data_IF_075910590718
#
_entry.id   IF_075910590718
#
_cell.length_a   1.000
_cell.length_b   1.000
_cell.length_c   1.000
_cell.angle_alpha   90.00
_cell.angle_beta   90.00
_cell.angle_gamma   90.00
#
_symmetry.space_group_name_H-M   'P 1'
#
loop_
_entity.id
_entity.type
_entity.pdbx_description
1 polymer ?
#
# COMPACT_ATOMS: atom_id res chain seq x y z
N UNK A 1 -3.37 33.76 -11.82
CA UNK A 1 -2.88 35.11 -11.53
C UNK A 1 -1.21 35.08 -11.93
N UNK A 2 -1.01 36.36 -12.15
CA UNK A 2 0.51 36.96 -11.74
C UNK A 2 0.76 37.17 -10.97
N UNK A 3 2.11 36.60 -9.62
CA UNK A 3 2.35 37.63 -8.68
C UNK A 3 3.33 38.16 -8.57
N UNK A 4 2.89 39.56 -9.05
CA UNK A 4 4.25 40.69 -9.15
C UNK A 4 4.01 41.35 -8.04
N UNK A 5 4.51 40.91 -6.74
CA UNK A 5 4.68 41.47 -5.44
C UNK A 5 3.48 42.34 -4.94
N UNK A 6 2.27 42.48 -4.36
CA UNK A 6 1.44 42.35 -3.80
C UNK A 6 0.34 41.87 -3.29
N UNK A 7 1.08 41.81 -1.67
CA UNK A 7 0.16 40.58 -0.68
C UNK A 7 -1.71 40.99 -0.84
N UNK A 8 -2.35 39.75 -1.49
CA UNK A 8 -3.10 39.60 -1.71
C UNK A 8 -3.53 39.57 -0.08
N UNK A 9 -5.12 40.23 0.53
CA UNK A 9 -5.91 39.73 1.93
C UNK A 9 -6.81 39.08 1.56
N UNK A 10 -7.45 38.23 1.13
CA UNK A 10 -7.85 37.62 1.19
C UNK A 10 -9.48 37.07 2.40
N UNK A 11 -9.05 37.44 3.46
CA UNK A 11 -9.87 37.45 4.97
C UNK A 11 -10.93 37.93 4.32
N UNK A 12 -11.58 38.92 3.68
CA UNK A 12 -13.07 39.57 3.38
C UNK A 12 -13.41 38.87 1.80
N UNK A 13 -12.92 38.02 1.22
CA UNK A 13 -13.16 37.68 -0.39
C UNK A 13 -13.36 35.87 -0.24
N UNK A 14 -14.60 36.14 -1.21
CA UNK A 14 -14.60 34.23 -1.86
C UNK A 14 -13.82 34.45 -2.98
N UNK A 15 -12.97 33.75 -3.29
CA UNK A 15 -12.42 33.81 -4.81
C UNK A 15 -13.23 32.65 -5.75
N UNK A 16 -14.13 32.74 -6.34
CA UNK A 16 -14.60 32.68 -7.50
C UNK A 16 -14.04 31.43 -8.60
N UNK A 17 -13.58 31.00 -8.97
CA UNK A 17 -12.93 30.06 -10.14
C UNK A 17 -14.41 29.41 -10.96
N UNK A 18 -14.78 30.39 -11.64
CA UNK A 18 -15.78 29.96 -12.73
C UNK A 18 -14.99 29.07 -13.98
N UNK A 19 -14.81 27.87 -14.52
CA UNK A 19 -14.47 27.15 -15.52
C UNK A 19 -15.17 27.85 -16.81
N UNK A 20 -15.98 27.85 -16.75
CA UNK A 20 -17.28 28.42 -17.81
C UNK A 20 -16.84 29.80 -18.30
N UNK A 21 -16.49 30.61 -17.74
CA UNK A 21 -15.75 32.04 -17.90
C UNK A 21 -14.15 32.11 -17.93
N UNK A 22 -13.29 31.28 -17.63
CA UNK A 22 -11.95 31.25 -17.85
C UNK A 22 -11.85 31.32 -19.22
N UNK A 23 -11.79 32.28 -20.01
CA UNK A 23 -11.90 32.45 -21.71
C UNK A 23 -10.23 32.77 -21.57
N UNK A 24 -9.19 32.24 -22.06
CA UNK A 24 -8.26 32.91 -23.09
C UNK A 24 -7.77 32.07 -23.86
N UNK A 25 -8.13 33.39 -24.97
CA UNK A 25 -7.70 33.22 -26.47
C UNK A 25 -8.48 32.01 -27.37
N UNK A 26 -9.75 31.67 -27.36
CA UNK A 26 -10.05 30.91 -28.48
C UNK A 26 -9.60 29.57 -28.82
N UNK A 27 -9.19 28.66 -27.88
CA UNK A 27 -9.68 27.15 -27.90
C UNK A 27 -10.24 26.29 -26.45
N UNK A 28 -11.25 26.33 -26.33
CA UNK A 28 -12.29 25.68 -25.43
C UNK A 28 -11.64 24.18 -25.25
N UNK A 29 -10.83 23.70 -24.05
CA UNK A 29 -10.52 21.78 -23.85
C UNK A 29 -11.14 21.67 -23.01
N UNK A 30 -12.10 21.75 -22.17
CA UNK A 30 -12.94 21.55 -21.25
C UNK A 30 -12.46 21.36 -19.93
N UNK A 31 -10.91 22.22 -19.40
CA UNK A 31 -10.43 21.99 -18.49
C UNK A 31 -10.15 23.32 -18.15
N UNK A 32 -10.42 23.80 -16.48
CA UNK A 32 -10.43 25.31 -16.39
C UNK A 32 -8.86 24.76 -15.32
N UNK A 33 -7.89 25.51 -15.40
CA UNK A 33 -6.55 25.53 -14.76
C UNK A 33 -6.11 26.62 -14.32
N UNK A 34 -5.80 26.75 -12.97
CA UNK A 34 -4.71 27.08 -12.05
C UNK A 34 -3.28 26.81 -12.17
N UNK A 35 -2.58 28.05 -13.35
CA UNK A 35 -1.33 27.67 -13.59
C UNK A 35 -0.28 28.48 -12.94
N UNK A 36 0.53 27.84 -12.45
CA UNK A 36 1.80 28.48 -12.25
C UNK A 36 2.99 28.76 -12.93
N UNK A 37 2.65 30.22 -14.06
CA UNK A 37 3.68 30.38 -15.15
C UNK A 37 4.70 30.98 -14.28
N UNK A 38 6.27 30.49 -14.62
CA UNK A 38 7.20 31.54 -14.05
C UNK A 38 8.22 30.99 -15.57
N UNK A 39 9.36 32.58 -15.44
CA UNK A 39 9.96 32.43 -16.35
C UNK A 39 11.60 32.11 -16.22
N UNK A 40 11.77 32.16 -15.05
CA UNK A 40 12.76 31.52 -14.22
C UNK A 40 13.26 30.26 -14.57
N UNK A 41 14.34 29.73 -15.38
CA UNK A 41 14.62 28.11 -15.39
C UNK A 41 15.19 27.77 -13.48
N UNK A 42 15.82 28.41 -12.84
CA UNK A 42 16.40 28.09 -11.80
C UNK A 42 16.21 28.78 -10.44
N UNK A 43 15.55 29.16 -10.63
CA UNK A 43 14.66 30.23 -9.44
C UNK A 43 13.34 29.49 -9.02
N UNK A 44 13.59 29.01 -7.48
CA UNK A 44 12.24 28.43 -7.03
C UNK A 44 11.14 29.58 -7.20
N UNK A 45 9.59 29.11 -6.99
CA UNK A 45 8.45 29.94 -7.07
C UNK A 45 7.65 29.14 -6.45
N UNK A 46 7.21 30.55 -5.37
CA UNK A 46 5.90 30.15 -4.44
C UNK A 46 4.47 30.93 -4.66
N UNK A 47 3.39 30.54 -4.85
CA UNK A 47 2.16 31.04 -5.00
C UNK A 47 1.43 30.72 -3.30
N UNK A 48 0.95 31.72 -2.89
CA UNK A 48 0.06 30.81 -1.72
C UNK A 48 -0.98 31.69 -1.49
N UNK A 49 -2.18 31.05 -1.14
CA UNK A 49 -3.25 31.79 -0.72
C UNK A 49 -3.25 31.17 0.77
N UNK A 50 -3.21 32.31 1.52
CA UNK A 50 -2.85 32.41 3.09
C UNK A 50 -4.53 32.27 4.15
N UNK A 51 -5.80 32.73 3.26
CA UNK A 51 -6.22 32.31 3.95
C UNK A 51 -7.78 32.40 3.14
N UNK A 52 -9.46 32.11 3.64
CA UNK A 52 -10.44 32.62 2.79
C UNK A 52 -11.15 31.47 2.49
N UNK A 53 -11.87 31.16 1.07
CA UNK A 53 -12.65 30.59 0.60
C UNK A 53 -12.51 30.25 -0.87
N UNK A 54 -12.11 29.24 -1.52
CA UNK A 54 -11.46 29.17 -2.81
C UNK A 54 -12.88 27.98 -3.60
N UNK A 55 -13.73 28.90 -4.13
CA UNK A 55 -14.52 27.75 -5.32
C UNK A 55 -14.41 27.33 -6.25
N UNK A 56 -14.22 26.36 -7.14
CA UNK A 56 -14.24 25.78 -8.16
C UNK A 56 -15.74 25.35 -9.11
N UNK A 57 -16.06 25.69 -10.10
CA UNK A 57 -17.21 25.52 -10.51
C UNK A 57 -17.23 25.51 -12.05
N UNK A 58 -17.73 24.52 -12.75
CA UNK A 58 -18.01 25.04 -14.17
C UNK A 58 -19.09 24.76 -14.38
N UNK A 59 -19.95 26.52 -14.51
CA UNK A 59 -21.07 26.64 -14.40
C UNK A 59 -21.82 26.07 -15.19
N UNK A 60 -21.39 25.46 -16.35
CA UNK A 60 -22.04 25.38 -18.17
C UNK A 60 -21.76 23.73 -17.90
N UNK A 61 -20.59 23.10 -17.28
CA UNK A 61 -20.80 21.60 -17.30
C UNK A 61 -20.66 20.88 -16.04
N UNK A 62 -21.31 21.61 -14.85
CA UNK A 62 -21.25 21.05 -13.51
C UNK A 62 -21.21 20.03 -12.97
N UNK A 63 -20.34 19.68 -12.61
CA UNK A 63 -19.51 18.68 -11.88
C UNK A 63 -18.96 17.27 -13.52
N UNK A 64 -19.08 17.87 -13.98
CA UNK A 64 -18.43 16.60 -15.62
C UNK A 64 -16.85 17.33 -15.67
N UNK A 65 -16.40 18.32 -15.31
CA UNK A 65 -15.17 19.03 -16.26
C UNK A 65 -14.44 18.37 -14.76
N UNK A 66 -12.76 18.84 -15.39
CA UNK A 66 -11.79 18.27 -14.16
C UNK A 66 -10.61 20.16 -13.83
N UNK A 67 -10.77 20.34 -12.91
CA UNK A 67 -9.88 21.60 -12.55
C UNK A 67 -8.99 21.15 -12.35
N UNK A 68 -7.74 21.40 -13.00
CA UNK A 68 -6.43 21.16 -13.36
C UNK A 68 -5.71 22.30 -12.16
N UNK A 69 -4.85 21.94 -11.01
CA UNK A 69 -3.96 22.76 -10.83
C UNK A 69 -2.90 22.10 -11.62
N UNK A 70 -2.00 23.29 -12.18
CA UNK A 70 -0.97 23.16 -13.11
C UNK A 70 0.35 23.68 -12.93
N UNK A 71 1.26 22.67 -12.10
CA UNK A 71 3.26 23.59 -12.00
C UNK A 71 3.26 23.47 -13.33
N UNK A 72 3.01 24.22 -14.26
CA UNK A 72 3.86 24.01 -15.68
C UNK A 72 5.05 25.22 -15.35
N UNK A 73 5.99 24.86 -16.31
CA UNK A 73 7.46 25.70 -16.63
C UNK A 73 7.20 25.60 -18.29
N UNK A 74 7.50 26.95 -18.36
CA UNK A 74 8.06 27.49 -19.78
C UNK A 74 9.92 26.85 -20.19
N UNK A 75 10.39 26.18 -19.17
CA UNK A 75 11.79 25.73 -19.90
C UNK A 75 12.06 24.27 -19.22
N UNK A 76 12.13 23.45 -20.36
CA UNK A 76 11.94 22.03 -20.17
C UNK A 76 12.88 21.52 -19.57
N UNK A 77 14.10 22.18 -19.28
CA UNK A 77 15.30 22.00 -19.09
C UNK A 77 15.46 22.57 -17.47
N UNK A 78 15.01 23.53 -16.66
CA UNK A 78 15.15 24.24 -15.79
C UNK A 78 15.18 23.18 -14.48
N UNK A 79 15.86 23.85 -13.52
CA UNK A 79 16.16 23.07 -11.72
C UNK A 79 15.26 23.66 -10.83
N UNK A 80 14.21 24.50 -10.91
CA UNK A 80 13.25 25.43 -10.02
C UNK A 80 12.40 24.45 -9.32
N UNK A 81 11.99 24.37 -8.17
CA UNK A 81 10.84 23.96 -7.81
C UNK A 81 9.45 24.93 -7.95
N UNK A 82 8.56 23.96 -7.30
CA UNK A 82 7.88 25.32 -7.45
C UNK A 82 6.20 24.49 -6.39
N UNK A 83 6.12 25.64 -5.58
CA UNK A 83 5.57 25.40 -4.45
C UNK A 83 4.19 26.52 -4.37
N UNK A 84 2.83 25.46 -4.44
CA UNK A 84 2.11 26.15 -4.08
C UNK A 84 1.10 25.82 -3.03
N UNK A 85 0.95 26.63 -1.86
CA UNK A 85 -0.06 26.97 -0.38
C UNK A 85 -1.03 26.94 -0.18
N UNK A 86 -2.52 26.36 -0.26
CA UNK A 86 -3.40 26.19 0.55
C UNK A 86 -3.36 26.73 2.10
N UNK A 87 -3.01 27.91 2.96
CA UNK A 87 -2.59 27.64 4.16
C UNK A 87 -3.94 27.33 4.81
N UNK A 88 -4.04 27.64 5.93
CA UNK A 88 -4.81 27.45 7.00
C UNK A 88 -5.02 28.60 7.28
N UNK A 89 -6.59 29.84 7.67
CA UNK A 89 -7.49 28.41 7.67
C UNK A 89 -8.38 28.28 5.87
N UNK A 90 -7.80 28.29 5.13
CA UNK A 90 -8.19 28.39 3.65
C UNK A 90 -9.13 26.94 3.60
N UNK A 91 -10.21 27.33 2.35
CA UNK A 91 -10.96 26.17 2.12
C UNK A 91 -11.41 26.10 0.74
N UNK A 92 -11.10 24.88 -0.27
CA UNK A 92 -11.05 24.88 -1.10
C UNK A 92 -12.38 24.03 -1.67
N UNK A 93 -13.22 24.34 -1.90
CA UNK A 93 -14.19 23.77 -2.56
C UNK A 93 -14.71 23.84 -4.10
N UNK A 94 -14.56 22.52 -4.69
CA UNK A 94 -14.75 22.14 -6.18
C UNK A 94 -16.27 21.38 -6.45
N UNK A 95 -16.87 21.87 -7.19
CA UNK A 95 -17.97 20.45 -8.01
C UNK A 95 -17.36 20.17 -9.12
N UNK A 96 -16.33 20.07 -9.39
CA UNK A 96 -15.27 19.30 -10.41
C UNK A 96 -14.43 18.17 -9.41
N UNK A 97 -14.30 17.76 -10.66
CA UNK A 97 -13.19 16.89 -10.51
C UNK A 97 -11.51 17.40 -10.25
N UNK A 98 -10.88 17.21 -9.17
CA UNK A 98 -9.46 17.71 -8.82
C UNK A 98 -8.57 17.49 -9.64
N UNK A 99 -7.93 18.02 -10.43
CA UNK A 99 -6.34 17.29 -10.44
C UNK A 99 -4.84 18.49 -10.49
N UNK A 100 -4.14 17.66 -9.35
CA UNK A 100 -2.73 18.40 -9.57
C UNK A 100 -1.90 17.84 -10.77
N UNK A 101 -1.24 18.40 -11.40
CA UNK A 101 -0.07 18.00 -12.23
C UNK A 101 0.98 18.46 -12.20
N UNK A 102 2.44 17.93 -11.87
CA UNK A 102 3.45 18.61 -11.89
C UNK A 102 4.07 19.17 -13.33
N UNK A 103 5.14 19.99 -13.47
CA UNK A 103 5.30 20.19 -14.79
C UNK A 103 6.81 19.39 -15.19
N UNK A 104 7.28 18.17 -14.38
CA UNK A 104 8.24 17.55 -14.43
C UNK A 104 8.30 15.77 -14.00
N UNK A 105 9.19 15.50 -14.69
CA UNK A 105 8.64 14.38 -14.47
C UNK A 105 9.42 13.38 -12.83
N UNK A 106 10.07 14.30 -12.02
CA UNK A 106 10.24 14.06 -10.58
C UNK A 106 9.49 15.44 -10.08
N UNK A 107 8.64 14.38 -9.14
CA UNK A 107 7.65 14.87 -8.24
C UNK A 107 8.04 15.44 -7.37
N UNK A 108 9.47 15.53 -6.70
CA UNK A 108 9.97 17.00 -5.70
C UNK A 108 9.65 18.03 -6.48
N UNK A 109 9.91 18.37 -7.66
CA UNK A 109 9.94 19.77 -7.99
C UNK A 109 8.71 20.68 -8.62
N UNK A 110 7.56 19.82 -8.05
CA UNK A 110 6.05 20.33 -8.34
C UNK A 110 5.19 20.03 -6.47
N UNK A 111 5.36 20.94 -6.07
CA UNK A 111 5.04 20.89 -4.71
C UNK A 111 3.70 21.49 -4.41
N UNK A 112 1.89 20.79 -4.17
CA UNK A 112 1.02 21.39 -3.37
C UNK A 112 0.62 20.96 -2.26
N UNK A 113 0.42 22.27 -1.56
CA UNK A 113 0.50 21.87 -0.06
C UNK A 113 -1.03 22.02 0.03
N UNK A 114 -2.06 21.11 0.59
CA UNK A 114 -3.10 21.43 1.59
C UNK A 114 -3.17 21.58 2.88
N UNK A 115 -3.07 22.89 3.29
CA UNK A 115 -2.81 23.08 4.98
C UNK A 115 -4.48 23.54 5.43
N UNK A 116 -5.25 23.96 4.79
CA UNK A 116 -6.92 24.56 4.27
C UNK A 116 -7.41 23.28 4.26
N UNK A 117 -8.74 22.89 4.74
CA UNK A 117 -9.72 22.04 3.97
C UNK A 117 -9.85 21.93 2.43
N UNK A 118 -10.01 20.54 2.25
CA UNK A 118 -10.75 20.45 0.90
C UNK A 118 -11.54 19.56 0.61
N UNK A 119 -12.52 20.05 0.02
CA UNK A 119 -13.97 19.43 -0.27
C UNK A 119 -14.24 19.30 -2.04
N UNK A 120 -14.40 18.22 -3.17
CA UNK A 120 -14.85 17.83 -3.85
C UNK A 120 -15.73 17.50 -4.21
N UNK A 121 -17.13 18.06 -4.02
CA UNK A 121 -18.45 17.29 -4.28
C UNK A 121 -19.23 18.57 -5.00
N UNK A 122 -20.34 18.07 -5.80
CA UNK A 122 -21.65 18.41 -6.40
C UNK A 122 -22.86 17.80 -6.21
N UNK A 123 -23.40 18.86 -5.29
CA UNK A 123 -24.57 18.25 -4.08
C UNK A 123 -23.98 16.83 -3.47
N UNK A 124 -25.02 15.68 -3.96
CA UNK A 124 -24.43 14.59 -3.25
C UNK A 124 -23.56 13.58 -3.63
N UNK A 125 -23.21 14.18 -4.96
CA UNK A 125 -22.03 13.43 -5.66
C UNK A 125 -20.78 13.98 -5.69
N UNK A 126 -19.57 13.25 -5.02
CA UNK A 126 -18.26 13.12 -4.80
C UNK A 126 -17.50 13.10 -6.02
N UNK A 127 -16.65 13.93 -6.02
CA UNK A 127 -15.70 14.19 -6.98
C UNK A 127 -14.39 13.96 -6.64
N UNK A 128 -13.49 13.50 -8.07
CA UNK A 128 -12.16 12.63 -7.79
C UNK A 128 -11.19 13.60 -7.49
N UNK A 129 -10.14 13.11 -7.31
CA UNK A 129 -9.01 13.97 -7.08
C UNK A 129 -8.03 12.92 -7.97
N UNK A 130 -6.81 13.20 -8.46
CA UNK A 130 -5.84 12.84 -9.22
C UNK A 130 -4.38 13.99 -9.18
N UNK A 131 -3.66 12.92 -8.47
CA UNK A 131 -2.07 13.53 -9.20
C UNK A 131 -1.37 12.90 -9.92
N UNK A 132 -0.57 13.60 -10.28
CA UNK A 132 0.66 13.15 -11.27
C UNK A 132 2.05 13.85 -11.28
N UNK A 133 3.15 13.45 -11.26
CA UNK A 133 4.50 14.15 -11.50
C UNK A 133 4.66 15.23 -10.10
N UNK A 134 3.64 15.27 -9.28
CA UNK A 134 3.77 16.21 -8.21
C UNK A 134 3.61 15.21 -6.76
N UNK A 135 4.28 16.45 -6.19
CA UNK A 135 4.17 15.96 -4.51
C UNK A 135 2.99 16.53 -3.77
N UNK A 136 2.04 16.24 -3.29
CA UNK A 136 1.02 16.57 -2.86
C UNK A 136 1.12 16.21 -0.93
N UNK A 137 1.20 17.25 -0.29
CA UNK A 137 0.96 17.42 1.17
C UNK A 137 -0.50 17.90 1.50
N UNK A 138 -0.90 16.48 2.29
CA UNK A 138 -2.52 17.19 2.85
C UNK A 138 -1.97 17.28 4.79
N UNK A 139 -2.28 18.47 4.44
CA UNK A 139 -1.89 19.06 6.68
C UNK A 139 -3.05 18.58 7.30
N UNK A 140 -4.52 18.63 6.86
CA UNK A 140 -5.81 19.25 7.19
C UNK A 140 -6.89 18.14 6.65
N UNK A 141 -7.84 18.42 6.52
CA UNK A 141 -9.43 17.79 6.25
C UNK A 141 -8.68 17.46 4.53
N UNK A 142 -9.46 16.56 3.59
CA UNK A 142 -9.30 16.30 2.54
C UNK A 142 -10.01 15.09 2.29
N UNK A 143 -11.89 15.89 1.40
CA UNK A 143 -12.70 15.00 1.03
C UNK A 143 -12.81 15.02 -0.53
N UNK A 144 -13.06 13.48 -1.18
CA UNK A 144 -12.67 13.42 -2.31
C UNK A 144 -14.10 11.94 -2.61
N UNK A 145 -14.32 11.80 -3.38
CA UNK A 145 -14.63 11.04 -4.20
C UNK A 145 -14.04 9.40 -4.61
N UNK A 146 -13.60 9.43 -5.43
CA UNK A 146 -11.84 8.78 -6.01
C UNK A 146 -10.56 9.62 -5.45
N UNK A 147 -9.45 9.33 -4.88
CA UNK A 147 -8.27 9.58 -5.32
C UNK A 147 -7.12 8.70 -5.66
N UNK A 148 -6.67 9.16 -6.56
CA UNK A 148 -5.45 8.40 -7.75
C UNK A 148 -4.16 9.15 -8.14
N UNK A 149 -2.59 8.60 -7.30
CA UNK A 149 -1.87 8.71 -7.46
C UNK A 149 -0.95 8.27 -8.57
N UNK A 150 -0.26 9.14 -9.72
CA UNK A 150 0.32 8.26 -10.44
C UNK A 150 1.85 8.93 -10.69
N UNK A 151 2.96 8.22 -10.78
CA UNK A 151 4.16 9.24 -11.07
C UNK A 151 4.52 9.90 -10.14
N UNK A 152 4.01 9.97 -8.46
CA UNK A 152 4.01 10.97 -8.08
C UNK A 152 3.82 10.87 -6.83
N UNK A 153 4.23 11.39 -5.36
CA UNK A 153 3.60 11.27 -4.43
C UNK A 153 2.53 11.99 -3.49
N UNK A 154 2.30 11.55 -2.68
CA UNK A 154 0.50 11.85 -1.50
C UNK A 154 1.50 11.65 -0.40
N UNK A 155 1.82 12.68 0.72
CA UNK A 155 1.72 12.56 2.24
C UNK A 155 -0.06 13.24 2.67
N UNK A 156 0.03 12.05 3.44
CA UNK A 156 -1.02 12.17 4.72
C UNK A 156 -0.43 12.67 5.54
N UNK A 157 -0.04 13.71 6.27
CA UNK A 157 0.71 14.18 7.51
C UNK A 157 -0.33 14.32 8.65
N UNK A 158 0.97 14.07 9.88
CA UNK A 158 0.30 13.51 11.42
C UNK A 158 -0.89 14.70 11.42
N UNK A 159 -1.95 14.15 12.23
CA UNK A 159 -3.26 15.38 12.10
C UNK A 159 -4.07 15.56 11.18
N UNK A 160 -3.94 15.25 9.76
CA UNK A 160 -4.32 14.92 8.80
C UNK A 160 -5.63 14.07 8.61
N UNK A 161 -6.35 14.36 7.39
CA UNK A 161 -7.49 12.98 7.19
C UNK A 161 -7.48 13.19 5.60
N UNK A 162 -7.08 12.04 5.08
CA UNK A 162 -7.87 12.06 3.53
C UNK A 162 -9.36 11.22 3.47
N UNK A 163 -10.02 11.75 3.15
CA UNK A 163 -11.76 10.71 3.03
C UNK A 163 -11.84 10.22 1.88
N UNK A 164 -11.57 9.33 0.97
CA UNK A 164 -12.48 9.26 -0.37
C UNK A 164 -13.49 7.97 -0.53
N UNK A 165 -14.64 8.56 -0.72
CA UNK A 165 -16.04 8.21 -0.51
C UNK A 165 -15.62 7.06 -1.85
N UNK A 166 -14.90 6.50 -2.16
CA UNK A 166 -15.05 5.78 -3.01
C UNK A 166 -13.16 5.19 -3.33
N UNK A 167 -12.71 4.54 -4.14
CA UNK A 167 -10.97 4.03 -3.77
C UNK A 167 -9.73 5.10 -3.85
N UNK A 168 -9.11 4.81 -3.05
CA UNK A 168 -7.44 5.34 -3.12
C UNK A 168 -7.21 4.22 -4.05
N UNK A 169 -6.45 4.83 -5.39
CA UNK A 169 -5.48 4.33 -6.27
C UNK A 169 -4.00 4.83 -5.86
N UNK A 170 -3.28 3.51 -5.71
CA UNK A 170 -1.73 4.14 -5.83
C UNK A 170 -1.07 3.40 -7.16
N UNK A 171 -1.33 4.17 -8.46
CA UNK A 171 -1.32 3.86 -9.59
C UNK A 171 0.00 3.41 -10.23
N UNK A 172 0.25 3.58 -11.12
CA UNK A 172 1.95 2.95 -11.39
C UNK A 172 2.89 4.39 -10.98
N UNK A 173 4.09 3.95 -10.07
CA UNK A 173 4.75 4.98 -9.92
C UNK A 173 4.32 6.16 -8.98
N UNK A 174 3.06 4.99 -8.51
CA UNK A 174 2.64 6.19 -7.67
C UNK A 174 3.01 6.16 -5.82
N UNK A 175 3.58 6.70 -5.44
CA UNK A 175 3.51 7.05 -4.03
C UNK A 175 2.75 7.36 -2.86
N UNK A 176 1.87 6.77 -1.69
CA UNK A 176 1.87 7.51 -0.81
C UNK A 176 1.91 7.02 0.72
N UNK A 177 2.49 8.39 1.30
CA UNK A 177 3.11 8.04 2.37
C UNK A 177 1.88 8.36 3.56
N UNK A 178 1.39 7.64 5.17
CA UNK A 178 0.52 7.97 5.49
C UNK A 178 0.98 7.99 7.01
N UNK A 179 1.40 9.16 7.82
CA UNK A 179 1.43 9.86 9.04
C UNK A 179 0.18 10.14 10.02
N UNK A 180 -0.97 10.28 8.94
CA UNK A 180 -2.18 10.77 9.49
C UNK A 180 -2.96 9.80 9.36
N UNK A 181 -4.61 10.05 9.23
CA UNK A 181 -5.52 9.51 9.09
C UNK A 181 -6.07 8.92 7.54
N UNK A 182 -6.41 7.49 6.73
CA UNK A 182 -6.81 7.62 5.84
C UNK A 182 -8.19 6.86 5.89
N UNK A 183 -9.14 7.61 5.54
CA UNK A 183 -10.69 6.88 5.46
C UNK A 183 -11.01 6.45 3.86
N UNK A 184 -11.84 5.10 3.54
CA UNK A 184 -12.53 5.06 2.33
C UNK A 184 -13.28 4.28 2.90
N UNK A 185 -14.59 4.80 2.44
CA UNK A 185 -15.79 5.00 2.20
C UNK A 185 -16.97 4.73 1.06
N UNK A 186 -16.64 3.62 0.39
CA UNK A 186 -17.12 3.01 -1.05
C UNK A 186 -18.58 2.73 -0.94
N UNK A 187 -19.41 3.47 -1.76
CA UNK A 187 -20.61 3.67 -2.13
C UNK A 187 -21.38 2.01 -2.48
N UNK A 188 -20.38 1.51 -2.97
CA UNK A 188 -21.02 -0.19 -3.27
C UNK A 188 -19.90 -1.36 -2.78
N UNK A 189 -20.91 -2.28 -2.97
CA UNK A 189 -20.10 -3.43 -1.70
C UNK A 189 -19.13 -3.98 -3.11
N UNK A 190 -18.94 -3.78 -3.70
CA UNK A 190 -18.36 -4.54 -5.03
C UNK A 190 -16.88 -3.62 -5.59
N UNK A 191 -16.20 -2.68 -4.70
CA UNK A 191 -15.19 -1.77 -5.15
C UNK A 191 -14.06 -1.54 -4.03
N UNK A 192 -13.08 -2.31 -4.35
CA UNK A 192 -12.13 -2.10 -3.82
C UNK A 192 -12.01 -0.75 -2.88
N UNK A 193 -11.62 -0.99 -1.72
CA UNK A 193 -11.26 0.40 -1.18
C UNK A 193 -9.85 1.42 -1.72
N UNK A 194 -9.06 0.37 -1.35
CA UNK A 194 -7.47 0.32 -1.48
C UNK A 194 -6.68 -0.37 -2.50
N UNK A 195 -6.23 0.17 -3.94
CA UNK A 195 -5.92 -0.47 -4.61
C UNK A 195 -4.51 -0.40 -5.05
N UNK A 196 -3.18 -1.21 -5.02
CA UNK A 196 -1.62 -0.69 -5.23
C UNK A 196 -1.35 -1.63 -6.60
N UNK A 197 -1.58 -0.51 -7.25
CA UNK A 197 -1.16 -1.22 -8.61
C UNK A 197 0.74 -1.33 -8.90
N UNK A 198 0.87 -2.51 -9.99
CA UNK A 198 2.39 -2.34 -9.98
C UNK A 198 3.13 -1.70 -10.10
N UNK A 199 4.21 -1.84 -9.18
CA UNK A 199 5.14 -0.79 -8.98
C UNK A 199 4.93 0.64 -8.66
N UNK A 200 3.23 0.67 -7.82
CA UNK A 200 3.02 1.61 -6.57
C UNK A 200 3.56 1.19 -5.65
N UNK A 201 3.91 2.11 -4.42
CA UNK A 201 3.97 1.49 -2.87
C UNK A 201 3.02 2.91 -2.42
N UNK A 202 3.37 2.03 -1.10
CA UNK A 202 1.91 2.85 -0.08
C UNK A 202 3.03 2.40 1.48
N UNK A 203 2.98 3.66 1.93
CA UNK A 203 3.88 3.14 3.68
C UNK A 203 2.89 4.03 4.95
N UNK A 204 2.33 3.03 5.70
CA UNK A 204 1.70 3.35 6.67
C UNK A 204 2.98 3.59 7.95
N UNK A 205 3.23 5.01 8.07
CA UNK A 205 3.95 5.50 9.08
C UNK A 205 3.56 4.97 10.81
N UNK A 206 4.68 5.32 11.52
CA UNK A 206 4.43 5.20 12.67
C UNK A 206 3.12 5.90 13.53
N UNK A 207 2.69 7.42 13.37
CA UNK A 207 1.25 7.42 13.70
C UNK A 207 0.09 7.32 12.42
N UNK A 208 0.55 6.59 11.29
CA UNK A 208 -0.34 6.53 10.67
C UNK A 208 -1.60 5.57 10.62
N UNK A 209 -2.57 5.87 10.07
CA UNK A 209 -4.01 4.58 9.93
C UNK A 209 -4.59 4.36 9.17
N UNK A 210 -5.15 3.67 8.67
CA UNK A 210 -6.33 3.17 7.70
C UNK A 210 -7.32 2.44 7.96
N UNK A 211 -8.70 3.68 7.99
CA UNK A 211 -9.99 2.85 8.54
C UNK A 211 -10.64 2.78 7.13
N UNK A 212 -11.15 1.19 6.86
CA UNK A 212 -12.40 1.22 5.94
C UNK A 212 -13.54 0.83 6.62
N UNK A 213 -14.36 1.23 6.10
CA UNK A 213 -15.68 1.57 6.48
C UNK A 213 -16.67 1.18 4.96
N UNK A 214 -17.28 0.48 5.24
CA UNK A 214 -18.15 0.01 3.92
C UNK A 214 -17.19 -0.37 2.65
N UNK A 215 -18.02 -1.03 1.53
CA UNK A 215 -17.91 -1.35 0.43
C UNK A 215 -17.10 -2.56 0.34
N UNK A 216 -16.62 -3.55 -0.40
CA UNK A 216 -15.79 -4.74 0.02
C UNK A 216 -14.76 -4.68 1.49
N UNK A 217 -14.31 -3.61 1.85
CA UNK A 217 -13.86 -3.53 3.22
C UNK A 217 -11.98 -4.34 2.66
N UNK A 218 -11.39 -3.71 1.27
CA UNK A 218 -10.55 -4.88 0.67
C UNK A 218 -8.95 -3.63 0.57
N UNK A 219 -8.17 -4.16 0.96
CA UNK A 219 -6.70 -3.38 0.25
C UNK A 219 -6.16 -4.78 -1.06
N UNK A 220 -6.32 -4.07 -2.15
CA UNK A 220 -5.80 -5.10 -3.37
C UNK A 220 -3.98 -4.91 -3.69
N UNK A 221 -3.49 -5.45 -3.85
CA UNK A 221 -1.98 -5.61 -3.21
C UNK A 221 -1.20 -6.03 -4.71
N UNK A 222 -0.87 -5.25 -6.07
CA UNK A 222 0.34 -5.79 -6.87
C UNK A 222 1.26 -5.14 -6.41
N UNK A 223 1.50 -4.12 -6.04
CA UNK A 223 2.78 -3.21 -5.68
C UNK A 223 3.04 -3.46 -4.07
N UNK A 224 3.61 -2.61 -3.77
CA UNK A 224 4.45 -2.72 -2.21
C UNK A 224 3.14 -1.97 -0.75
N UNK A 225 3.19 -2.75 0.08
CA UNK A 225 2.19 -2.01 1.03
C UNK A 225 3.21 -2.32 2.37
N UNK A 226 3.94 -0.82 3.19
CA UNK A 226 4.97 -1.37 4.11
C UNK A 226 3.79 -0.59 5.22
N UNK A 227 4.11 -1.32 6.59
CA UNK A 227 3.47 -1.27 7.51
C UNK A 227 4.41 -0.91 8.82
N UNK A 228 4.25 0.41 9.41
CA UNK A 228 5.22 0.89 10.82
C UNK A 228 4.58 1.02 11.56
N UNK A 229 2.97 1.35 11.39
CA UNK A 229 1.98 1.87 12.77
C UNK A 229 1.53 0.81 13.55
N UNK A 230 1.14 1.09 14.94
CA UNK A 230 0.80 0.72 15.56
C UNK A 230 -0.35 -0.43 15.47
N UNK A 231 -0.44 -1.55 16.59
CA UNK A 231 -1.41 -2.58 16.47
C UNK A 231 -2.83 -2.50 16.24
N UNK A 232 -3.58 -2.84 14.70
CA UNK A 232 -4.65 -2.59 15.05
C UNK A 232 -4.93 -1.55 14.37
N UNK A 233 -3.57 -0.56 13.47
CA UNK A 233 -4.32 0.83 13.06
C UNK A 233 -4.22 0.63 11.28
N UNK A 234 -4.51 -0.61 10.83
CA UNK A 234 -5.14 -0.94 9.83
C UNK A 234 -6.08 -2.31 10.28
N UNK A 235 -7.62 -1.39 9.31
CA UNK A 235 -8.62 -2.89 9.59
C UNK A 235 -9.27 -2.89 8.13
N UNK A 236 -9.05 -4.15 7.82
CA UNK A 236 -9.48 -4.75 6.48
C UNK A 236 -10.75 -5.80 6.51
N UNK A 237 -12.22 -5.28 7.06
CA UNK A 237 -12.88 -6.37 6.89
C UNK A 237 -13.67 -7.92 6.36
N UNK A 238 -12.54 -8.21 5.21
CA UNK A 238 -12.57 -9.23 4.85
C UNK A 238 -11.24 -10.00 5.08
N UNK A 239 -10.47 -9.30 4.40
CA UNK A 239 -8.95 -9.86 3.68
C UNK A 239 -8.15 -8.52 3.43
N UNK A 240 -6.96 -9.05 3.38
CA UNK A 240 -5.92 -8.17 2.21
C UNK A 240 -5.76 -9.59 1.04
N UNK A 241 -5.73 -8.92 -0.22
CA UNK A 241 -5.60 -9.68 -1.18
C UNK A 241 -4.80 -9.16 -2.01
N UNK A 242 -3.45 -10.00 -1.91
CA UNK A 242 -2.32 -10.11 -2.76
C UNK A 242 -2.65 -10.62 -4.11
N UNK A 243 -2.44 -10.16 -5.19
CA UNK A 243 -2.27 -10.24 -6.57
C UNK A 243 -0.93 -10.31 -6.98
N UNK A 244 -0.49 -10.73 -8.45
CA UNK A 244 0.88 -11.28 -8.80
C UNK A 244 1.71 -10.05 -8.91
N UNK A 245 2.97 -10.15 -7.61
CA UNK A 245 4.13 -9.16 -7.67
C UNK A 245 3.68 -8.34 -6.65
N UNK A 246 2.65 -8.81 -5.68
CA UNK A 246 2.30 -8.12 -4.60
C UNK A 246 3.01 -8.54 -3.28
N UNK A 247 3.86 -7.30 -2.54
CA UNK A 247 4.57 -7.55 -1.15
C UNK A 247 4.49 -6.50 -0.33
N UNK A 248 3.95 -7.26 0.57
CA UNK A 248 3.60 -6.84 2.05
C UNK A 248 4.85 -6.62 2.92
N UNK A 249 4.96 -5.70 4.06
CA UNK A 249 6.44 -6.07 4.85
C UNK A 249 5.23 -5.16 6.04
N UNK A 250 5.68 -5.62 7.02
CA UNK A 250 5.22 -5.43 8.43
C UNK A 250 6.39 -5.40 9.86
N UNK A 251 6.48 -4.12 10.22
CA UNK A 251 7.24 -4.06 10.63
C UNK A 251 6.86 -3.64 12.18
N UNK A 252 5.99 -4.03 12.58
CA UNK A 252 5.37 -4.01 13.83
C UNK A 252 4.38 -5.16 13.81
N UNK A 253 3.68 -5.57 15.23
CA UNK A 253 3.09 -6.44 15.52
C UNK A 253 1.92 -6.33 15.19
N UNK A 254 0.95 -7.33 14.34
CA UNK A 254 -0.65 -7.04 14.56
C UNK A 254 -0.97 -5.59 14.16
N UNK A 255 -0.31 -5.24 12.94
CA UNK A 255 -0.49 -3.49 12.91
C UNK A 255 -1.89 -3.84 11.97
N UNK A 256 -2.09 -4.91 11.37
CA UNK A 256 -2.77 -5.62 10.05
C UNK A 256 -4.05 -6.23 10.76
N UNK A 257 -5.17 -6.43 10.49
CA UNK A 257 -6.91 -7.01 11.54
C UNK A 257 -7.31 -7.01 10.12
N UNK A 258 -8.46 -8.19 10.65
CA UNK A 258 -9.82 -8.26 10.05
C UNK A 258 -11.29 -7.04 10.76
N UNK A 259 -10.53 -7.15 12.00
CA UNK A 259 -11.54 -6.54 12.68
C UNK A 259 -11.07 -6.29 14.06
N UNK A 260 -11.37 -5.58 15.14
CA UNK A 260 -11.26 -5.43 16.25
C UNK A 260 -10.91 -6.70 16.94
N UNK A 261 -11.19 -7.69 16.73
CA UNK A 261 -10.81 -8.99 17.85
C UNK A 261 -10.65 -9.71 16.41
N UNK A 262 -10.13 -9.72 15.63
CA UNK A 262 -10.26 -10.82 14.27
C UNK A 262 -8.86 -10.23 13.67
N UNK A 263 -7.96 -11.08 13.33
CA UNK A 263 -6.31 -11.39 13.05
C UNK A 263 -6.71 -11.23 10.93
N UNK A 264 -5.30 -11.09 10.60
CA UNK A 264 -5.72 -10.44 9.00
C UNK A 264 -5.71 -12.53 8.57
N UNK A 265 -6.56 -11.85 7.34
CA UNK A 265 -6.71 -13.58 6.32
C UNK A 265 -6.03 -12.76 5.25
N UNK A 266 -4.94 -13.52 4.18
CA UNK A 266 -4.35 -13.03 3.52
C UNK A 266 -4.65 -13.88 2.01
N UNK A 267 -5.28 -13.58 0.91
CA UNK A 267 -5.83 -13.84 -0.30
C UNK A 267 -5.09 -13.76 -0.75
N UNK A 268 -4.52 -14.67 -1.77
CA UNK A 268 -3.55 -15.17 -3.05
C UNK A 268 -4.52 -15.14 -3.89
N UNK A 269 -5.24 -14.78 -4.87
CA UNK A 269 -5.96 -14.08 -5.43
C UNK A 269 -5.81 -14.15 -7.40
N UNK A 270 -4.29 -14.50 -7.32
CA UNK A 270 -3.72 -14.24 -9.25
C UNK A 270 -2.60 -15.53 -8.74
N UNK A 271 -2.51 -15.67 -10.40
CA UNK A 271 -1.59 -16.64 -10.48
C UNK A 271 0.00 -15.80 -10.36
N UNK A 272 1.03 -16.87 -9.83
CA UNK A 272 2.46 -16.16 -9.71
C UNK A 272 3.27 -15.77 -8.47
N UNK A 273 3.70 -14.85 -8.05
CA UNK A 273 4.76 -14.83 -6.75
C UNK A 273 4.08 -13.85 -6.55
N UNK A 274 3.66 -13.63 -4.93
CA UNK A 274 3.92 -12.74 -4.04
C UNK A 274 4.67 -12.54 -2.94
N UNK A 275 4.85 -11.85 -2.04
CA UNK A 275 6.16 -11.82 -1.24
C UNK A 275 5.56 -10.99 0.70
N UNK A 276 5.95 -11.80 1.90
CA UNK A 276 5.68 -10.74 2.72
C UNK A 276 6.68 -11.06 3.47
N UNK A 277 7.10 -9.92 4.13
CA UNK A 277 8.51 -9.83 5.06
C UNK A 277 8.17 -9.32 6.49
N UNK A 278 7.86 -10.08 7.32
CA UNK A 278 7.82 -10.23 8.52
C UNK A 278 8.67 -9.97 9.90
N UNK A 279 8.85 -8.24 9.84
CA UNK A 279 10.07 -7.70 10.86
C UNK A 279 9.67 -7.70 12.29
N UNK A 280 8.51 -8.31 12.70
CA UNK A 280 7.95 -8.31 14.46
C UNK A 280 6.80 -9.50 14.10
N UNK A 281 6.79 -10.11 15.46
CA UNK A 281 5.89 -11.13 15.40
C UNK A 281 4.40 -10.42 14.95
N UNK A 282 3.88 -11.21 14.59
CA UNK A 282 2.41 -11.27 13.39
C UNK A 282 1.38 -12.68 14.06
N UNK A 283 0.36 -12.42 13.81
CA UNK A 283 -0.42 -13.45 13.83
C UNK A 283 -1.51 -13.03 12.97
N UNK A 284 -1.66 -14.05 12.29
CA UNK A 284 -2.69 -14.23 10.57
C UNK A 284 -3.96 -15.54 11.19
N UNK A 285 -5.20 -15.46 10.68
CA UNK A 285 -5.71 -16.31 10.42
C UNK A 285 -5.35 -17.32 9.81
N UNK A 286 -4.83 -17.25 8.87
CA UNK A 286 -4.44 -17.68 7.86
C UNK A 286 -4.05 -17.50 6.18
N UNK A 287 -3.89 -17.77 4.96
CA UNK A 287 -3.88 -17.89 3.58
C UNK A 287 -4.40 -18.38 2.86
N UNK A 288 -5.02 -17.83 2.20
CA UNK A 288 -6.35 -18.26 1.20
C UNK A 288 -5.37 -18.38 -0.13
N UNK A 289 -4.99 -19.58 -0.51
CA UNK A 289 -4.30 -20.08 -1.75
C UNK A 289 -5.46 -20.03 -2.40
N UNK A 290 -5.10 -19.44 -3.78
CA UNK A 290 -5.73 -19.88 -4.71
C UNK A 290 -5.94 -21.14 -5.62
N UNK A 291 -7.16 -21.84 -5.58
CA UNK A 291 -7.31 -23.07 -6.25
C UNK A 291 -8.11 -23.68 -6.94
N UNK A 292 -8.36 -22.96 -8.19
CA UNK A 292 -9.32 -23.28 -9.56
C UNK A 292 -8.94 -24.70 -9.88
N UNK A 293 -9.59 -25.20 -10.60
CA UNK A 293 -9.39 -26.87 -11.10
C UNK A 293 -8.78 -26.55 -12.87
N UNK A 294 -7.95 -26.35 -12.42
CA UNK A 294 -6.52 -25.96 -13.39
C UNK A 294 -5.24 -25.58 -13.31
N UNK A 295 -4.57 -25.56 -14.40
CA UNK A 295 -2.97 -25.05 -14.26
C UNK A 295 -2.67 -23.42 -13.61
N UNK A 296 -3.35 -23.16 -12.57
CA UNK A 296 -3.39 -22.17 -11.84
C UNK A 296 -2.15 -22.33 -10.40
N UNK A 297 -1.52 -21.81 -10.29
CA UNK A 297 -0.79 -21.65 -9.01
C UNK A 297 -0.40 -20.23 -8.17
N UNK A 298 -0.20 -20.47 -6.97
CA UNK A 298 0.16 -18.91 -6.42
C UNK A 298 1.74 -19.32 -5.52
N UNK A 299 2.38 -18.46 -5.17
CA UNK A 299 4.03 -19.16 -5.04
C UNK A 299 3.72 -17.89 -4.09
N UNK A 300 3.65 -18.21 -2.53
CA UNK A 300 4.51 -17.24 -1.51
C UNK A 300 5.30 -16.97 -0.80
N UNK A 301 6.27 -16.21 -0.47
CA UNK A 301 7.29 -16.26 -0.23
C UNK A 301 6.95 -15.76 1.05
N UNK A 302 7.40 -16.08 2.51
CA UNK A 302 7.38 -15.32 3.71
C UNK A 302 9.00 -14.97 4.41
N UNK A 303 9.45 -14.12 4.41
CA UNK A 303 10.62 -13.92 4.81
C UNK A 303 10.67 -13.25 6.78
N UNK A 304 11.06 -14.55 7.28
CA UNK A 304 11.03 -14.00 8.58
C UNK A 304 12.70 -12.97 9.10
N UNK A 305 12.48 -11.76 9.19
CA UNK A 305 13.10 -10.74 9.63
C UNK A 305 13.80 -11.00 10.79
N UNK A 306 14.88 -10.19 10.94
CA UNK A 306 15.44 -10.69 12.55
C UNK A 306 14.53 -10.28 13.74
N UNK A 307 13.64 -9.31 13.70
CA UNK A 307 12.60 -8.80 14.78
C UNK A 307 11.30 -9.56 14.77
N UNK A 308 11.44 -10.60 13.76
CA UNK A 308 10.01 -11.70 14.33
C UNK A 308 10.78 -13.15 14.84
N UNK A 309 10.80 -13.08 16.18
CA UNK A 309 10.22 -14.28 17.27
C UNK A 309 9.71 -15.31 17.09
N UNK A 310 7.80 -15.03 16.47
CA UNK A 310 7.31 -15.72 16.12
C UNK A 310 6.22 -15.34 15.28
N UNK A 311 6.21 -16.22 14.21
CA UNK A 311 4.84 -16.20 13.18
C UNK A 311 3.64 -16.89 13.28
N UNK A 312 2.37 -16.77 13.67
CA UNK A 312 1.21 -17.11 14.13
C UNK A 312 0.26 -17.24 13.18
N UNK A 313 -0.27 -18.72 12.91
CA UNK A 313 -1.06 -18.51 11.78
C UNK A 313 -2.40 -19.77 12.97
N UNK A 314 -3.84 -19.01 12.98
CA UNK A 314 -4.77 -19.65 12.93
C UNK A 314 -4.73 -21.18 12.86
N UNK A 315 -4.73 -21.16 11.03
CA UNK A 315 -4.35 -22.47 10.37
C UNK A 315 -3.32 -21.55 9.13
N UNK A 316 -2.60 -22.65 8.37
CA UNK A 316 -1.61 -22.49 7.79
C UNK A 316 -2.37 -21.52 6.39
N UNK A 317 -3.30 -22.68 5.99
CA UNK A 317 -4.56 -21.95 5.11
C UNK A 317 -5.73 -21.81 5.41
N UNK A 318 -6.49 -20.92 4.59
CA UNK A 318 -8.04 -20.77 4.96
C UNK A 318 -8.71 -20.66 3.54
N UNK A 319 -10.36 -20.27 4.33
CA UNK A 319 -11.44 -19.96 3.06
C UNK A 319 -11.82 -18.84 2.86
N UNK A 320 -11.66 -18.27 1.78
CA UNK A 320 -12.22 -17.31 1.42
C UNK A 320 -13.82 -16.81 1.15
N UNK A 321 -13.80 -16.66 -0.58
CA UNK A 321 -15.19 -16.49 -0.79
C UNK A 321 -15.48 -18.19 -1.55
N UNK A 322 -14.69 -18.70 -1.51
CA UNK A 322 -14.99 -20.09 -2.14
C UNK A 322 -14.96 -21.12 -1.48
N UNK A 323 -15.39 -22.11 -1.40
CA UNK A 323 -15.17 -23.55 -0.63
C UNK A 323 -13.98 -24.43 -1.03
N UNK A 324 -12.67 -23.20 -1.46
CA UNK A 324 -11.52 -23.33 -2.22
C UNK A 324 -10.24 -22.23 -1.44
N UNK A 325 -8.66 -22.84 -1.57
CA UNK A 325 -8.45 -22.37 -0.54
C UNK A 325 -6.82 -23.30 -0.23
N UNK A 326 -6.87 -24.44 -0.13
CA UNK A 326 -6.10 -24.80 0.47
C UNK A 326 -4.59 -24.96 -0.57
N UNK A 327 -3.17 -25.31 0.53
CA UNK A 327 -2.17 -25.37 -0.09
C UNK A 327 -1.81 -26.92 -0.65
N UNK A 328 -2.37 -26.93 -1.49
CA UNK A 328 -2.47 -28.04 -2.51
C UNK A 328 -2.02 -27.95 -4.10
N UNK A 329 -1.51 -28.66 -4.31
CA UNK A 329 -1.37 -28.66 -6.13
C UNK A 329 -0.21 -28.39 -6.80
N UNK A 330 -0.21 -27.52 -7.46
CA UNK A 330 1.05 -26.23 -7.47
C UNK A 330 1.68 -24.98 -6.79
N UNK A 331 0.22 -25.05 -5.98
CA UNK A 331 0.24 -23.84 -4.81
C UNK A 331 1.92 -24.07 -3.97
N UNK A 332 2.46 -22.97 -3.23
CA UNK A 332 3.85 -23.34 -2.51
C UNK A 332 3.85 -21.94 -1.92
N UNK A 333 4.30 -22.81 -0.78
CA UNK A 333 4.70 -21.63 0.54
C UNK A 333 6.38 -21.82 0.42
N UNK A 334 7.05 -20.54 0.99
CA UNK A 334 8.02 -20.57 1.03
C UNK A 334 8.75 -19.66 2.05
N UNK A 335 9.48 -20.21 2.93
CA UNK A 335 10.14 -19.73 4.13
C UNK A 335 11.52 -19.38 3.78
N UNK A 336 12.09 -17.97 4.16
CA UNK A 336 13.67 -17.04 3.97
C UNK A 336 13.84 -17.00 5.54
N UNK A 337 14.79 -17.46 5.95
CA UNK A 337 15.18 -17.93 7.62
C UNK A 337 14.31 -18.55 8.27
N UNK A 338 13.89 -19.71 7.52
CA UNK A 338 13.39 -20.27 8.74
C UNK A 338 14.11 -21.23 9.39
N UNK A 339 13.78 -21.24 10.86
CA UNK A 339 14.22 -22.51 12.13
C UNK A 339 12.84 -22.73 12.30
N UNK A 340 13.60 -24.36 13.25
CA UNK A 340 12.60 -25.15 13.76
C UNK A 340 11.67 -24.02 15.30
N UNK A 341 10.76 -23.98 15.30
CA UNK A 341 9.72 -23.59 16.38
C UNK A 341 9.97 -22.32 16.25
N UNK A 342 9.82 -21.33 14.76
CA UNK A 342 9.76 -20.04 14.42
C UNK A 342 8.29 -20.06 14.30
N UNK A 343 7.62 -20.80 14.08
CA UNK A 343 6.05 -20.96 13.12
C UNK A 343 5.14 -21.55 13.93
N UNK A 344 4.18 -20.70 14.88
CA UNK A 344 2.97 -21.51 15.39
C UNK A 344 1.81 -21.63 14.45
N UNK A 345 1.18 -23.15 14.60
CA UNK A 345 0.13 -22.93 13.92
C UNK A 345 -1.18 -23.56 15.31
N UNK A 346 -2.20 -22.91 15.33
CA UNK A 346 -3.06 -22.77 16.42
C UNK A 346 -4.09 -24.13 16.28
N UNK A 347 -5.15 -24.31 14.70
CA UNK A 347 -5.84 -25.51 14.76
C UNK A 347 -5.21 -27.00 14.05
N UNK A 348 -3.93 -26.48 13.74
CA UNK A 348 -3.59 -27.76 13.02
C UNK A 348 -4.10 -27.30 11.25
N UNK A 349 -3.18 -28.52 10.67
CA UNK A 349 -3.64 -28.29 8.99
C UNK A 349 -5.04 -28.65 8.93
N UNK A 350 -5.42 -28.18 7.41
CA UNK A 350 -6.58 -28.13 7.30
C UNK A 350 -6.81 -29.73 5.99
N UNK A 351 -5.36 -30.00 5.84
CA UNK A 351 -5.08 -31.60 5.18
C UNK A 351 -3.86 -31.49 5.41
N UNK A 352 -3.21 -32.65 5.18
CA UNK A 352 -1.81 -33.33 5.84
C UNK A 352 -0.95 -32.91 4.91
N UNK A 353 -1.30 -32.78 3.52
CA UNK A 353 -1.07 -32.99 2.30
C UNK A 353 -0.22 -31.71 2.18
N UNK A 354 -0.91 -30.50 2.21
CA UNK A 354 -0.52 -28.95 2.82
C UNK A 354 1.28 -28.82 3.05
N UNK A 355 1.69 -29.48 4.37
CA UNK A 355 2.42 -29.53 4.53
C UNK A 355 3.91 -29.77 3.42
N UNK A 356 3.84 -30.81 2.66
CA UNK A 356 4.32 -31.28 1.53
C UNK A 356 4.65 -29.98 0.47
N UNK A 357 4.04 -28.60 0.71
CA UNK A 357 3.98 -28.06 -0.52
C UNK A 357 4.88 -26.81 0.42
N UNK A 358 5.34 -26.83 1.60
CA UNK A 358 5.87 -25.77 2.47
C UNK A 358 7.35 -25.94 1.99
N UNK A 359 8.20 -25.19 1.51
CA UNK A 359 9.96 -25.10 1.67
C UNK A 359 10.40 -24.38 2.53
N UNK A 360 12.09 -24.59 2.55
CA UNK A 360 13.16 -23.64 3.04
C UNK A 360 14.15 -23.80 2.76
N UNK A 361 14.91 -22.86 2.69
CA UNK A 361 16.39 -23.43 2.18
C UNK A 361 16.94 -24.08 3.87
N UNK A 362 17.87 -25.24 3.44
CA UNK A 362 18.41 -25.51 4.59
C UNK A 362 18.08 -27.32 5.14
N UNK A 363 16.43 -27.21 4.50
CA UNK A 363 15.88 -27.97 5.10
C UNK A 363 15.22 -28.94 4.19
N UNK A 364 15.25 -30.39 4.14
CA UNK A 364 14.44 -31.50 3.19
C UNK A 364 13.25 -31.24 2.57
N UNK A 365 12.91 -30.94 1.17
CA UNK A 365 11.55 -30.56 0.47
C UNK A 365 10.90 -31.82 1.22
N UNK A 366 9.69 -31.45 1.39
CA UNK A 366 8.35 -32.23 1.99
C UNK A 366 8.56 -32.95 3.44
N UNK A 367 10.10 -32.39 4.32
CA UNK A 367 10.13 -32.80 5.28
C UNK A 367 8.83 -32.03 6.66
N UNK A 368 8.39 -30.77 6.07
CA UNK A 368 7.79 -30.61 7.26
C UNK A 368 6.66 -31.07 7.68
N UNK A 369 6.90 -31.20 9.10
CA UNK A 369 5.64 -31.77 10.14
C UNK A 369 5.01 -30.48 11.62
N UNK A 370 4.03 -30.93 11.80
CA UNK A 370 3.88 -30.64 13.17
C UNK A 370 3.93 -31.09 14.43
N UNK A 371 4.63 -30.57 15.27
CA UNK A 371 4.83 -31.08 16.50
C UNK A 371 4.23 -30.18 17.60
N UNK A 372 3.31 -31.25 18.84
CA UNK A 372 2.41 -30.29 19.46
C UNK A 372 3.43 -29.59 20.21
N UNK A 373 2.92 -27.86 20.97
CA UNK A 373 3.56 -27.04 21.78
C UNK A 373 3.19 -27.70 23.11
N UNK A 374 3.72 -27.08 24.14
CA UNK A 374 3.47 -27.74 25.29
C UNK A 374 2.91 -26.42 25.90
N UNK A 375 2.63 -25.37 25.17
CA UNK A 375 0.99 -24.19 25.30
C UNK A 375 0.22 -24.47 24.73
N UNK A 376 -0.40 -25.53 23.93
CA UNK A 376 -1.08 -25.49 23.13
C UNK A 376 -1.13 -24.94 21.21
N UNK A 377 -1.48 -26.16 20.46
CA UNK A 377 -1.70 -26.04 19.27
C UNK A 377 -0.11 -26.46 18.93
N UNK A 378 0.22 -25.92 17.70
CA UNK A 378 1.62 -26.66 17.50
C UNK A 378 2.64 -25.69 16.75
N UNK A 379 4.28 -26.48 16.79
CA UNK A 379 4.87 -25.60 15.94
C UNK A 379 5.23 -26.66 14.69
N UNK A 380 5.87 -25.14 13.43
CA UNK A 380 5.75 -25.98 12.59
C UNK A 380 7.22 -26.47 12.90
N UNK A 381 8.16 -27.67 12.03
CA UNK A 381 9.23 -28.17 12.53
C UNK A 381 9.88 -28.62 10.79
N UNK A 382 10.59 -28.73 10.67
CA UNK A 382 11.34 -29.53 9.40
C UNK A 382 12.69 -30.39 9.24
N UNK A 383 13.08 -31.31 8.51
CA UNK A 383 14.72 -31.72 8.70
C UNK A 383 15.60 -31.06 8.19
N UNK A 384 16.68 -30.76 8.95
CA UNK A 384 17.69 -29.97 8.12
C UNK A 384 18.44 -31.06 7.45
N UNK A 385 18.84 -30.57 6.46
CA UNK A 385 19.72 -30.96 5.62
C UNK A 385 21.27 -31.35 6.03
N UNK A 386 21.91 -32.30 6.25
CA UNK A 386 23.31 -31.94 6.98
C UNK A 386 24.35 -31.10 6.15
N UNK A 387 24.71 -30.40 6.47
CA UNK A 387 25.80 -29.70 5.80
C UNK A 387 26.60 -30.01 5.56
N UNK A 388 27.48 -29.90 4.37
CA UNK A 388 28.33 -30.23 3.41
C UNK A 388 29.72 -30.63 4.73
N UNK A 389 30.22 -30.01 5.48
CA UNK A 389 30.96 -30.18 6.57
C UNK A 389 30.79 -31.43 7.95
N UNK A 390 29.46 -31.42 7.81
CA UNK A 390 28.58 -31.88 8.96
C UNK A 390 28.75 -33.71 7.76
N UNK A 391 28.59 -33.98 6.72
CA UNK A 391 28.15 -34.99 5.95
C UNK A 391 29.85 -35.39 5.78
N UNK A 392 30.49 -34.39 5.57
CA UNK A 392 32.14 -34.78 5.81
C UNK A 392 32.48 -35.21 7.15
N UNK A 393 32.38 -34.97 7.66
CA UNK A 393 33.10 -35.37 9.15
C UNK A 393 32.57 -36.72 9.59
N UNK A 394 31.30 -37.14 9.27
CA UNK A 394 30.33 -38.20 9.73
C UNK A 394 31.24 -39.61 8.53
N UNK A 395 31.20 -39.11 7.13
CA UNK A 395 32.53 -39.52 6.21
C UNK A 395 33.52 -40.10 6.65
N UNK A 396 34.82 -38.80 7.50
CA UNK A 396 35.71 -39.01 8.07
C UNK A 396 35.64 -40.21 9.37
N UNK A 397 34.96 -39.80 10.15
CA UNK A 397 34.94 -40.81 11.23
C UNK A 397 34.12 -42.27 11.07
N UNK A 398 33.55 -42.22 9.71
CA UNK A 398 33.27 -43.69 9.32
C UNK A 398 34.75 -44.65 8.70
N UNK A 399 34.95 -43.56 7.77
CA UNK A 399 36.86 -43.84 7.42
C UNK A 399 37.35 -44.50 8.21
N UNK A 400 37.78 -43.41 9.70
CA UNK A 400 38.28 -43.59 11.03
C UNK A 400 38.43 -45.09 11.51
N UNK A 401 36.85 -45.11 11.58
CA UNK A 401 36.46 -46.36 12.26
C UNK A 401 36.52 -47.71 11.39
N UNK A 402 36.88 -47.58 9.82
CA UNK A 402 36.72 -48.79 8.94
C UNK A 402 38.29 -48.89 9.12
N UNK A 403 39.35 -48.23 9.09
CA UNK A 403 41.10 -48.04 9.21
C UNK A 403 41.32 -48.46 10.74
N UNK A 404 40.47 -48.69 11.63
CA UNK A 404 40.58 -49.26 12.93
C UNK A 404 40.38 -50.43 13.22
N UNK A 405 39.08 -50.81 12.54
CA UNK A 405 39.08 -52.16 12.31
C UNK A 405 39.85 -53.02 11.63
N UNK A 406 40.36 -52.54 10.39
CA UNK A 406 41.70 -53.07 9.62
C UNK A 406 42.39 -53.40 10.39
N UNK A 407 42.96 -52.27 11.65
CA UNK A 407 44.75 -52.34 12.35
C UNK A 407 44.35 -53.64 12.95
N UNK A 408 43.12 -53.87 13.38
CA UNK A 408 43.32 -55.44 14.72
C UNK A 408 42.88 -56.88 14.35
N UNK A 409 42.94 -56.18 12.49
CA UNK A 409 42.54 -57.88 12.06
C UNK A 409 44.30 -58.13 11.14
N UNK A 410 45.62 -57.41 11.54
CA UNK A 410 46.83 -57.70 11.29
C UNK A 410 47.31 -58.06 12.55
#
# INVERSE_FOLDING_TARGET
>A
MRGDGEDYDPSKHSLLIDLANMSYNGTWSGKGTIEMRGFSATADQTLTFANGVISITDTKALGTSTAVIDLYSNTKDGTSIKTLNFEAPTTLNSTENLRVFGYSKDPSRGIVNFNGTVTAKNGDTWKDFSSAYATVNINNTFDVGKATIEYGVLNVNEGATLTANNTIKVGTNGEIYVNGQINATPTSTSVDNIQIAANGYMKVGETGSIKLEKGYTLIRLYGTLEINSAEGSIICSRYLRMCNGGKLILNTSNALKDSETQYATIWLSENGSSEIVVNADNHFRGICFRTDNGSNYSDLTITLGEGCNTLIFDSISTVCDTSQGLLLGDNKLVFVNFENNKIKVLNSVRDENELKNIYAEGFEDGSFYLETADDGGYWLNAVAVPEPAMAAAFAAMLALGIAALRKNKQ
#
